data_IF_594224122138
#
_entry.id   IF_594224122138
#
_cell.length_a   1.000
_cell.length_b   1.000
_cell.length_c   1.000
_cell.angle_alpha   90.00
_cell.angle_beta   90.00
_cell.angle_gamma   90.00
#
_symmetry.space_group_name_H-M   'P 1'
#
loop_
_entity.id
_entity.type
_entity.pdbx_description
1 polymer ?
#
# COMPACT_ATOMS: atom_id res chain seq x y z
N UNK A 1 -0.29 -6.11 -13.66
CA UNK A 1 -0.88 -4.57 -13.45
C UNK A 1 -2.12 -4.51 -13.63
N UNK A 2 -2.32 -4.41 -15.36
CA UNK A 2 -3.09 -4.17 -16.41
C UNK A 2 -4.26 -4.96 -15.92
N UNK A 3 -3.98 -6.27 -15.67
CA UNK A 3 -5.52 -7.37 -15.01
C UNK A 3 -5.91 -7.02 -13.57
N UNK A 4 -4.83 -6.31 -13.15
CA UNK A 4 -5.65 -6.28 -11.41
C UNK A 4 -6.00 -4.66 -11.42
N UNK A 5 -5.78 -3.63 -12.17
CA UNK A 5 -6.16 -2.51 -12.86
C UNK A 5 -7.27 -2.74 -13.26
N UNK A 6 -7.69 -3.45 -14.01
CA UNK A 6 -9.06 -3.76 -15.23
C UNK A 6 -10.06 -3.99 -14.18
N UNK A 7 -9.55 -5.16 -13.12
CA UNK A 7 -10.31 -5.81 -12.50
C UNK A 7 -11.00 -4.73 -11.48
N UNK A 8 -10.12 -3.54 -10.82
CA UNK A 8 -10.02 -2.70 -10.08
C UNK A 8 -11.47 -1.42 -10.71
N UNK A 9 -11.75 -0.87 -12.11
CA UNK A 9 -12.01 -0.53 -12.61
C UNK A 9 -13.22 -1.23 -12.79
N UNK A 10 -13.41 -2.43 -13.14
CA UNK A 10 -14.43 -3.59 -13.07
C UNK A 10 -15.62 -3.89 -11.84
N UNK A 11 -14.63 -3.30 -10.57
CA UNK A 11 -15.86 -3.48 -9.44
C UNK A 11 -16.94 -2.13 -9.40
N UNK A 12 -16.43 -0.97 -10.36
CA UNK A 12 -17.68 -0.14 -10.52
C UNK A 12 -17.98 -0.42 -11.78
N UNK A 13 -19.98 -0.13 -12.02
CA UNK A 13 -20.57 -0.29 -13.04
C UNK A 13 -19.78 0.31 -13.87
N UNK A 14 -20.03 0.22 -15.09
CA UNK A 14 -19.70 1.30 -16.15
C UNK A 14 -20.91 2.31 -16.75
N UNK A 15 -19.56 3.24 -16.90
CA UNK A 15 -20.48 5.15 -16.77
C UNK A 15 -20.84 5.84 -14.78
N UNK A 16 -20.27 5.10 -13.90
CA UNK A 16 -20.48 5.63 -13.13
C UNK A 16 -19.40 6.32 -12.85
N UNK A 17 -19.72 7.70 -11.38
CA UNK A 17 -19.03 8.73 -11.17
C UNK A 17 -17.33 8.21 -10.33
N UNK A 18 -17.75 7.04 -9.68
CA UNK A 18 -16.89 6.09 -8.93
C UNK A 18 -15.65 5.30 -10.24
N UNK A 19 -16.42 5.13 -11.04
CA UNK A 19 -15.49 4.17 -12.26
C UNK A 19 -14.79 4.93 -12.90
N UNK A 20 -15.07 6.48 -13.66
CA UNK A 20 -14.79 7.50 -14.06
C UNK A 20 -13.29 8.42 -13.65
N UNK A 21 -13.80 8.67 -11.95
CA UNK A 21 -13.02 9.31 -10.96
C UNK A 21 -11.18 8.34 -11.33
N UNK A 22 -11.88 6.71 -10.87
CA UNK A 22 -10.87 5.65 -10.80
C UNK A 22 -9.88 6.05 -12.39
N UNK A 23 -10.54 6.00 -13.36
CA UNK A 23 -9.59 5.92 -14.79
C UNK A 23 -9.02 7.11 -14.81
N UNK A 24 -9.59 8.44 -14.48
CA UNK A 24 -8.91 9.98 -14.39
C UNK A 24 -7.18 10.00 -13.31
N UNK A 25 -7.65 9.26 -12.23
CA UNK A 25 -6.54 9.38 -11.31
C UNK A 25 -5.56 7.89 -11.93
N UNK A 26 -5.96 6.93 -12.22
CA UNK A 26 -4.94 6.23 -12.89
C UNK A 26 -4.21 7.07 -13.72
N UNK A 27 -4.91 7.64 -15.25
CA UNK A 27 -3.85 8.64 -16.42
C UNK A 27 -3.46 9.55 -15.65
N UNK A 28 -3.65 9.90 -14.23
CA UNK A 28 -3.01 10.90 -13.83
C UNK A 28 -1.49 10.15 -12.61
N UNK A 29 -1.38 9.08 -12.51
CA UNK A 29 -0.76 8.26 -11.66
C UNK A 29 -1.13 8.17 -10.27
N UNK A 30 -1.99 8.45 -9.63
CA UNK A 30 -3.12 8.52 -8.16
C UNK A 30 -3.60 7.53 -8.39
N UNK A 31 -2.96 6.27 -7.52
CA UNK A 31 -4.40 5.43 -7.05
C UNK A 31 -3.79 4.81 -5.98
N UNK A 32 -4.39 4.67 -4.61
CA UNK A 32 -4.24 4.23 -3.69
C UNK A 32 -5.32 3.18 -3.16
N UNK A 33 -5.00 1.91 -3.46
CA UNK A 33 -5.23 0.51 -3.19
C UNK A 33 -4.83 0.35 -2.06
N UNK A 34 -5.91 0.05 -0.79
CA UNK A 34 -6.06 0.13 1.08
C UNK A 34 -6.62 -1.53 0.73
N UNK A 35 -5.61 -2.77 0.62
CA UNK A 35 -6.12 -3.45 0.68
C UNK A 35 -5.43 -4.58 2.63
N UNK A 36 -6.38 -4.28 3.27
CA UNK A 36 -5.27 -5.26 4.33
C UNK A 36 -5.74 -6.79 4.48
N UNK A 37 -4.57 -7.00 4.25
CA UNK A 37 -4.82 -8.77 3.46
C UNK A 37 -4.37 -9.23 2.48
N UNK A 38 -4.20 -10.85 2.21
CA UNK A 38 -4.45 -11.11 1.19
C UNK A 38 -5.75 -11.58 0.54
N UNK A 39 -6.89 -10.72 0.91
CA UNK A 39 -8.79 -11.45 0.31
C UNK A 39 -8.47 -10.60 -0.88
N UNK A 40 -9.26 -11.41 -2.01
CA UNK A 40 -10.48 -10.92 -2.77
C UNK A 40 -10.91 -9.63 -2.94
N UNK A 41 -10.45 -8.85 -3.70
CA UNK A 41 -10.58 -7.35 -4.19
C UNK A 41 -11.96 -6.69 -3.22
N UNK A 42 -13.41 -7.69 -3.55
CA UNK A 42 -14.35 -7.31 -2.88
C UNK A 42 -14.94 -7.80 -1.92
N UNK A 43 -14.06 -8.78 -1.18
CA UNK A 43 -13.85 -9.32 0.00
C UNK A 43 -13.15 -8.29 1.09
N UNK A 44 -12.64 -7.65 0.81
CA UNK A 44 -11.61 -6.63 1.31
C UNK A 44 -12.75 -5.13 1.50
N UNK A 45 -13.03 -5.18 0.38
CA UNK A 45 -14.09 -3.63 0.08
C UNK A 45 -15.38 -3.58 1.01
N UNK A 46 -15.96 -5.33 1.40
CA UNK A 46 -17.14 -5.76 2.17
C UNK A 46 -16.45 -5.24 4.14
N UNK A 47 -15.52 -5.49 4.05
CA UNK A 47 -14.78 -5.74 5.48
C UNK A 47 -14.27 -4.77 5.48
N UNK A 48 -14.23 -3.33 4.74
CA UNK A 48 -14.22 -1.92 5.41
C UNK A 48 -12.69 -1.31 4.45
N UNK A 49 -11.79 -2.22 3.67
CA UNK A 49 -10.98 -1.99 2.43
C UNK A 49 -11.72 -0.80 1.86
N UNK A 50 -10.57 0.32 1.62
CA UNK A 50 -10.82 1.57 0.97
C UNK A 50 -9.97 1.80 -0.17
N UNK A 51 -10.89 2.10 -1.37
CA UNK A 51 -10.35 3.15 -2.71
C UNK A 51 -9.92 4.52 -2.94
N UNK A 52 -8.73 4.71 -2.42
CA UNK A 52 -8.68 6.22 -2.48
C UNK A 52 -7.67 6.98 -3.55
N UNK A 53 -9.06 8.42 -4.27
CA UNK A 53 -8.29 8.52 -5.16
C UNK A 53 -7.68 9.77 -4.75
N UNK A 54 -6.70 10.45 -5.46
CA UNK A 54 -5.52 11.18 -5.04
C UNK A 54 -4.75 12.06 -6.10
N UNK A 55 -4.75 13.14 -5.82
CA UNK A 55 -3.55 14.55 -6.54
C UNK A 55 -2.61 13.87 -6.99
N UNK A 56 -1.85 12.85 -7.07
CA UNK A 56 -0.56 12.15 -7.81
C UNK A 56 0.25 11.95 -6.39
N UNK A 57 1.66 11.83 -6.74
CA UNK A 57 2.15 10.55 -6.02
C UNK A 57 2.97 11.91 -4.13
N UNK A 58 2.31 12.92 -4.58
CA UNK A 58 2.73 14.02 -3.28
C UNK A 58 1.47 13.52 -1.95
N UNK A 59 0.51 13.60 -2.83
CA UNK A 59 -0.24 13.15 -2.02
C UNK A 59 -0.94 11.83 -1.82
N UNK A 60 -0.55 11.17 -2.52
CA UNK A 60 -0.10 9.81 -2.00
C UNK A 60 0.76 9.49 -0.79
N UNK A 61 1.63 9.89 -1.03
CA UNK A 61 2.96 9.39 -0.17
C UNK A 61 2.24 10.29 0.99
N UNK A 62 1.65 11.89 1.43
CA UNK A 62 0.63 12.33 2.71
C UNK A 62 -0.14 11.26 3.44
N UNK A 63 -0.87 10.52 2.51
CA UNK A 63 -1.97 9.98 2.93
C UNK A 63 -1.19 8.24 4.13
N UNK A 64 -0.61 7.83 2.81
CA UNK A 64 0.39 6.99 3.18
C UNK A 64 1.17 7.19 4.59
N UNK A 65 1.53 8.14 4.49
CA UNK A 65 2.37 8.72 5.91
C UNK A 65 1.56 9.15 7.18
N UNK A 66 -0.28 9.73 6.64
CA UNK A 66 -1.18 9.41 7.77
C UNK A 66 -1.75 8.16 8.46
N UNK A 67 -1.96 7.57 7.51
CA UNK A 67 -2.58 5.95 7.84
C UNK A 67 -1.62 5.37 8.39
N UNK A 68 -0.27 5.24 7.77
CA UNK A 68 1.08 4.80 8.67
C UNK A 68 0.81 2.91 8.79
N UNK A 69 0.60 2.23 7.35
CA UNK A 69 0.63 1.04 7.31
C UNK A 69 1.18 -0.06 7.87
N UNK A 70 1.18 -1.10 7.73
CA UNK A 70 2.22 -2.32 8.03
C UNK A 70 2.93 -2.55 7.10
N UNK A 71 2.25 -2.48 5.90
CA UNK A 71 2.52 -3.28 4.84
C UNK A 71 2.23 -1.87 3.80
N UNK A 72 3.39 -1.50 2.65
CA UNK A 72 2.47 -0.28 2.03
C UNK A 72 3.46 -1.01 0.23
N UNK A 73 2.36 -1.14 -0.78
CA UNK A 73 3.09 -1.95 -2.29
C UNK A 73 3.05 -0.28 -2.71
N UNK A 74 4.31 -0.16 -3.26
CA UNK A 74 4.72 0.75 -4.09
C UNK A 74 4.42 0.39 -5.67
N UNK A 75 2.96 0.34 -6.09
CA UNK A 75 2.66 -0.31 -7.60
C UNK A 75 2.87 1.08 -8.55
N UNK A 76 3.80 1.64 -8.59
CA UNK A 76 4.41 2.67 -9.61
C UNK A 76 5.62 2.85 -10.14
N UNK A 77 5.40 3.58 -11.67
CA UNK A 77 6.70 3.39 -12.72
C UNK A 77 7.83 3.90 -12.00
N UNK A 78 7.56 4.99 -11.00
CA UNK A 78 8.96 5.84 -10.32
C UNK A 78 8.67 5.13 -8.91
N UNK A 79 8.41 3.94 -8.38
CA UNK A 79 8.65 3.54 -6.83
C UNK A 79 9.90 3.69 -5.81
N UNK A 80 11.13 4.54 -6.91
CA UNK A 80 12.16 4.53 -5.88
C UNK A 80 11.98 5.95 -5.45
N UNK A 81 11.26 7.03 -6.63
CA UNK A 81 10.88 8.48 -6.07
C UNK A 81 10.01 8.34 -4.95
N UNK A 82 8.74 7.31 -5.41
CA UNK A 82 7.86 6.98 -4.29
C UNK A 82 8.54 7.14 -3.04
N UNK A 83 9.26 5.90 -2.79
CA UNK A 83 10.00 5.50 -1.81
C UNK A 83 10.78 6.98 -1.09
N UNK A 84 11.65 7.50 -1.90
CA UNK A 84 11.92 8.68 -0.88
C UNK A 84 10.99 9.84 -0.10
N UNK A 85 9.78 9.79 -0.44
CA UNK A 85 8.76 10.64 -0.14
C UNK A 85 7.89 9.53 0.81
N UNK A 86 7.53 8.23 1.43
CA UNK A 86 7.07 7.60 2.35
C UNK A 86 7.97 7.76 3.59
N UNK A 87 7.63 8.36 4.73
CA UNK A 87 8.22 8.12 5.71
C UNK A 87 7.59 7.25 6.40
N UNK A 88 6.26 6.69 6.82
CA UNK A 88 6.08 6.09 7.82
C UNK A 88 5.24 4.42 7.49
N UNK A 89 5.88 3.95 7.51
CA UNK A 89 4.96 1.99 7.24
C UNK A 89 6.35 0.92 7.75
N UNK A 90 5.07 -0.05 8.16
CA UNK A 90 5.87 -0.97 8.77
C UNK A 90 7.61 -1.91 7.99
N UNK A 91 6.58 -2.02 6.50
CA UNK A 91 7.61 -2.86 5.43
C UNK A 91 6.92 -1.60 4.10
N UNK A 92 7.73 -2.04 3.20
CA UNK A 92 7.42 -1.01 1.99
C UNK A 92 7.94 -2.03 1.01
N UNK A 93 7.12 -2.44 -0.21
CA UNK A 93 7.29 -2.89 -1.00
C UNK A 93 7.50 -2.46 -2.54
N UNK A 94 8.42 -2.65 -3.41
CA UNK A 94 8.42 -2.10 -4.39
C UNK A 94 8.48 -2.48 -5.70
N UNK A 95 7.47 -2.47 -6.33
CA UNK A 95 7.05 -2.63 -7.97
C UNK A 95 6.60 -3.89 -8.12
N UNK A 96 5.55 -4.44 -9.43
CA UNK A 96 4.74 -5.54 -9.17
C UNK A 96 6.12 -6.94 -8.84
N UNK A 97 6.79 -6.92 -8.56
CA UNK A 97 7.72 -8.33 -8.58
C UNK A 97 8.33 -8.51 -6.80
N UNK A 98 7.27 -7.72 -6.36
CA UNK A 98 8.14 -7.72 -4.69
C UNK A 98 6.70 -7.90 -4.01
N UNK A 99 5.94 -9.41 -4.12
CA UNK A 99 4.71 -8.86 -3.60
C UNK A 99 4.76 -8.95 -2.22
N UNK A 100 3.83 -8.35 -1.25
CA UNK A 100 4.07 -8.91 0.31
C UNK A 100 4.39 -10.54 0.78
N UNK A 101 3.46 -11.60 0.09
CA UNK A 101 4.35 -13.07 0.65
C UNK A 101 5.71 -13.49 0.17
N UNK A 102 6.72 -12.47 -0.45
CA UNK A 102 7.98 -12.70 -0.58
C UNK A 102 8.56 -12.03 0.88
N UNK A 103 7.94 -11.02 1.04
CA UNK A 103 8.62 -10.62 2.89
C UNK A 103 7.99 -11.51 3.57
N UNK A 104 6.86 -11.69 4.10
CA UNK A 104 6.72 -12.95 4.82
C UNK A 104 7.17 -14.02 5.30
N UNK A 105 7.83 -14.45 3.94
CA UNK A 105 8.34 -16.17 3.42
C UNK A 105 10.47 -15.89 3.53
N UNK A 106 10.32 -14.82 2.70
CA UNK A 106 12.19 -15.10 2.21
C UNK A 106 12.48 -14.32 2.06
N UNK A 107 12.33 -12.81 1.92
CA UNK A 107 13.01 -11.86 1.29
C UNK A 107 14.10 -11.44 2.73
N UNK A 108 14.04 -11.98 4.00
CA UNK A 108 15.00 -11.33 4.75
C UNK A 108 14.47 -10.90 6.05
N UNK A 109 13.75 -9.51 5.58
CA UNK A 109 13.08 -8.59 6.71
C UNK A 109 12.08 -9.30 7.42
N UNK A 110 11.88 -8.82 8.86
CA UNK A 110 10.86 -10.05 9.77
C UNK A 110 9.36 -9.24 9.39
N UNK A 111 9.10 -10.27 9.27
CA UNK A 111 6.90 -10.07 9.29
C UNK A 111 6.65 -9.44 10.16
N UNK A 112 6.96 -9.26 12.01
CA UNK A 112 6.12 -8.81 12.75
C UNK A 112 6.44 -7.32 12.87
N UNK A 113 5.60 -6.83 12.62
CA UNK A 113 5.28 -5.33 12.06
C UNK A 113 4.91 -4.57 13.12
N UNK A 114 4.76 -3.28 12.96
CA UNK A 114 3.73 -2.14 13.59
C UNK A 114 2.39 -2.17 12.85
N UNK A 115 1.27 -2.76 13.29
CA UNK A 115 -0.25 -2.77 12.65
C UNK A 115 -0.86 -1.74 13.28
N UNK A 116 -1.89 -1.15 12.74
CA UNK A 116 -2.59 0.10 13.11
C UNK A 116 -2.62 1.21 13.27
N UNK A 117 -1.88 1.56 12.67
CA UNK A 117 -0.96 3.02 12.53
C UNK A 117 0.41 3.27 13.62
N UNK A 118 -0.04 1.90 14.08
CA UNK A 118 1.65 2.17 15.21
C UNK A 118 2.86 2.42 14.39
N UNK A 119 3.27 1.64 12.95
CA UNK A 119 4.27 2.50 12.16
C UNK A 119 5.22 3.68 12.42
N UNK A 120 3.72 4.69 12.77
CA UNK A 120 3.94 6.42 13.57
C UNK A 120 5.44 6.23 14.50
N UNK A 121 5.63 5.15 15.50
CA UNK A 121 5.84 5.29 16.88
C UNK A 121 7.15 4.27 16.83
N UNK A 122 6.49 3.08 16.28
CA UNK A 122 7.49 1.74 16.07
C UNK A 122 7.95 1.79 15.08
N UNK A 123 8.99 0.89 15.04
CA UNK A 123 9.75 0.03 14.16
C UNK A 123 9.30 -1.77 13.78
N UNK A 124 9.18 -2.21 12.96
CA UNK A 124 9.42 -3.41 13.19
C UNK A 124 10.27 -4.51 13.60
N UNK A 125 10.14 -5.66 13.82
CA UNK A 125 11.00 -6.41 14.85
C UNK A 125 12.35 -6.74 14.04
N UNK A 126 13.38 -6.56 15.08
CA UNK A 126 14.70 -6.70 14.61
C UNK A 126 15.56 -7.29 15.53
N UNK A 127 17.26 -7.77 15.08
CA UNK A 127 17.90 -7.69 16.62
C UNK A 127 18.25 -7.18 17.25
N UNK A 128 18.18 -5.74 17.28
CA UNK A 128 18.31 -4.71 17.72
C UNK A 128 16.67 -4.73 19.27
N UNK A 129 15.77 -5.61 18.79
CA UNK A 129 14.66 -5.76 19.90
C UNK A 129 15.01 -6.27 21.24
N UNK A 130 15.92 -7.90 20.66
CA UNK A 130 16.39 -8.49 21.69
C UNK A 130 17.80 -8.57 22.76
N UNK A 131 17.67 -6.88 21.90
CA UNK A 131 19.05 -6.81 23.24
C UNK A 131 18.61 -5.36 23.74
N UNK A 132 18.66 -5.06 25.57
CA UNK A 132 18.90 -3.94 25.87
C UNK A 132 20.19 -2.85 25.33
N UNK A 133 19.81 -1.43 25.06
CA UNK A 133 20.88 -0.62 25.15
C UNK A 133 21.59 -0.46 26.11
N UNK A 134 22.88 -0.24 25.80
CA UNK A 134 23.90 -0.01 27.32
C UNK A 134 23.95 1.80 27.39
#
# INVERSE_FOLDING_TARGET
>A
MEAAMERLVDVYPEGSHERRSLEEALSRGGLIVLVDGPEALEEALSRGGLIVLVDGPEEAARLVDELAPEHVELMVEDYLGMLGRVRRAGAVFLGGWSPVAIGDYVAGPSHVLPSGGYARYYSGLSARSFVRGA
#
